data_IF_639947989056
#
_entry.id   IF_639947989056
#
_cell.length_a   1.000
_cell.length_b   1.000
_cell.length_c   1.000
_cell.angle_alpha   90.00
_cell.angle_beta   90.00
_cell.angle_gamma   90.00
#
_symmetry.space_group_name_H-M   'P 1'
#
loop_
_entity.id
_entity.type
_entity.pdbx_description
1 polymer ?
#
# COMPACT_ATOMS: atom_id res chain seq x y z
N UNK A 1 6.75 -9.11 -17.45
CA UNK A 1 7.12 -8.77 -15.50
C UNK A 1 6.21 -9.18 -14.45
N UNK A 2 6.47 -10.52 -13.93
CA UNK A 2 5.56 -10.94 -13.07
C UNK A 2 4.61 -10.54 -11.54
N UNK A 3 4.91 -9.13 -11.47
CA UNK A 3 4.14 -8.28 -10.72
C UNK A 3 2.38 -7.67 -11.24
N UNK A 4 2.81 -7.38 -13.07
CA UNK A 4 1.95 -6.79 -13.52
C UNK A 4 0.59 -7.84 -13.16
N UNK A 5 1.01 -8.83 -13.02
CA UNK A 5 -0.25 -10.42 -13.53
C UNK A 5 -0.84 -10.52 -11.93
N UNK A 6 0.34 -9.88 -10.61
CA UNK A 6 -0.41 -10.25 -9.35
C UNK A 6 -1.29 -10.13 -9.01
N UNK A 7 -2.05 -10.98 -7.78
CA UNK A 7 -3.28 -10.16 -7.10
C UNK A 7 -3.38 -9.22 -6.31
N UNK A 8 -1.70 -9.26 -5.29
CA UNK A 8 -1.10 -8.53 -4.06
C UNK A 8 -0.18 -8.34 -4.32
N UNK A 9 0.53 -7.43 -3.81
CA UNK A 9 1.96 -7.11 -3.05
C UNK A 9 2.05 -7.48 -2.02
N UNK A 10 2.53 -8.26 -0.97
CA UNK A 10 2.88 -8.19 0.29
C UNK A 10 4.26 -8.19 0.63
N UNK A 11 4.08 -7.35 2.03
CA UNK A 11 5.84 -7.24 2.48
C UNK A 11 5.71 -7.03 4.02
N UNK A 12 6.52 -8.46 4.85
CA UNK A 12 6.16 -8.54 6.21
C UNK A 12 7.39 -8.14 6.66
N UNK A 13 8.19 -7.26 6.19
CA UNK A 13 9.59 -6.41 7.32
C UNK A 13 9.16 -5.78 8.33
N UNK A 14 10.46 -6.30 9.65
CA UNK A 14 10.52 -5.98 10.39
C UNK A 14 11.23 -4.52 10.79
N UNK A 15 11.80 -4.29 9.79
CA UNK A 15 12.43 -2.66 9.19
C UNK A 15 12.95 -2.67 7.67
N UNK A 16 12.60 -1.47 7.30
CA UNK A 16 12.70 -1.14 6.00
C UNK A 16 13.51 0.04 5.84
N UNK A 17 14.61 0.47 5.28
CA UNK A 17 15.36 2.18 5.46
C UNK A 17 14.79 2.80 4.33
N UNK A 18 14.56 2.15 3.09
CA UNK A 18 13.89 2.98 2.32
C UNK A 18 12.44 2.37 1.50
N UNK A 19 11.40 2.22 1.08
CA UNK A 19 10.72 1.24 0.67
C UNK A 19 10.16 1.02 -0.76
N UNK A 20 11.33 1.08 -1.10
CA UNK A 20 11.92 0.83 -2.44
C UNK A 20 10.88 -0.06 -3.18
N UNK A 21 10.93 -1.40 -2.72
CA UNK A 21 10.36 -2.68 -2.66
C UNK A 21 8.56 -2.12 -2.86
N UNK A 22 8.25 -1.77 -1.91
CA UNK A 22 6.34 -1.08 -1.81
C UNK A 22 6.28 -0.06 -3.28
N UNK A 23 6.90 0.92 -3.21
CA UNK A 23 7.20 2.34 -4.50
C UNK A 23 7.40 1.32 -6.10
N UNK A 24 8.02 0.09 -6.14
CA UNK A 24 7.59 -0.78 -7.37
C UNK A 24 7.26 -1.18 -7.33
N UNK A 25 6.33 -1.88 -6.18
CA UNK A 25 5.41 -2.36 -6.43
C UNK A 25 3.67 -1.50 -6.65
N UNK A 26 3.53 -0.26 -6.15
CA UNK A 26 2.63 0.55 -6.84
C UNK A 26 2.79 0.71 -7.79
N UNK A 27 3.63 0.64 -8.97
CA UNK A 27 4.02 1.52 -9.87
C UNK A 27 3.56 0.58 -11.02
N UNK A 28 3.45 -0.81 -10.51
CA UNK A 28 3.10 -2.16 -11.21
C UNK A 28 1.69 -1.73 -11.19
N UNK A 29 0.74 -1.05 -10.14
CA UNK A 29 -0.40 -0.87 -10.07
C UNK A 29 -1.22 -2.13 -9.07
N UNK A 30 -0.14 -2.73 -8.76
CA UNK A 30 -1.16 -3.54 -8.11
C UNK A 30 -1.18 -3.22 -6.62
N UNK A 31 -2.63 -3.90 -5.97
CA UNK A 31 -3.02 -3.70 -4.05
C UNK A 31 -1.44 -4.18 -3.16
N UNK A 32 -1.28 -3.27 -2.30
CA UNK A 32 -0.45 -3.58 -1.59
C UNK A 32 -0.90 -3.35 -0.23
N UNK A 33 -0.38 -4.52 0.53
CA UNK A 33 -0.59 -4.99 2.01
C UNK A 33 0.97 -5.45 2.87
N UNK A 34 1.26 -4.30 3.94
CA UNK A 34 2.70 -4.08 3.98
C UNK A 34 2.83 -3.69 5.53
N UNK A 35 3.52 -3.97 6.44
CA UNK A 35 3.87 -3.85 7.85
C UNK A 35 4.39 -2.03 7.97
N UNK A 36 3.81 -1.51 9.23
CA UNK A 36 4.29 -0.17 9.55
C UNK A 36 5.59 0.10 9.52
N UNK A 37 6.84 -0.49 8.61
CA UNK A 37 7.81 -0.09 9.05
C UNK A 37 8.76 1.45 8.43
N UNK A 38 9.08 2.14 8.74
CA UNK A 38 9.84 3.14 8.20
C UNK A 38 9.07 4.16 7.39
N UNK A 39 8.82 4.29 6.42
CA UNK A 39 8.17 5.11 5.59
C UNK A 39 6.87 4.59 4.87
N UNK A 40 6.45 3.37 4.82
CA UNK A 40 5.48 2.93 4.46
C UNK A 40 4.24 3.13 3.89
N UNK A 41 3.72 3.89 4.92
CA UNK A 41 2.51 4.56 4.71
C UNK A 41 2.70 5.53 4.26
N UNK A 42 3.41 6.49 4.38
CA UNK A 42 3.86 7.52 3.32
C UNK A 42 3.87 7.40 1.67
N UNK A 43 4.39 6.43 1.64
CA UNK A 43 3.74 5.99 0.20
C UNK A 43 2.72 5.49 -0.40
N UNK A 44 1.81 4.89 0.41
CA UNK A 44 0.69 4.17 0.13
C UNK A 44 -0.66 5.74 0.03
N UNK A 45 -0.19 6.46 1.14
CA UNK A 45 -1.34 7.74 1.28
C UNK A 45 -0.64 8.95 -0.26
N UNK A 46 -2.38 9.84 -0.50
CA UNK A 46 -2.50 10.00 -1.22
C UNK A 46 -1.82 11.56 -1.57
N UNK A 47 -0.64 12.33 -1.60
CA UNK A 47 0.18 13.27 -1.38
C UNK A 47 -0.32 14.57 -1.01
N UNK A 48 -2.20 14.37 -1.93
CA UNK A 48 -2.77 15.57 -1.73
C UNK A 48 -3.57 15.53 -0.40
N UNK A 49 -4.12 14.43 -0.39
CA UNK A 49 -5.19 13.60 0.97
C UNK A 49 -4.64 13.15 1.82
N UNK A 50 -3.85 13.49 3.32
CA UNK A 50 -3.38 12.63 3.81
C UNK A 50 -4.40 11.49 4.55
N UNK A 51 -5.56 11.60 4.47
CA UNK A 51 -6.44 10.91 4.78
C UNK A 51 -6.80 9.85 4.10
N UNK A 52 -6.62 9.75 3.12
CA UNK A 52 -6.64 8.22 1.93
C UNK A 52 -5.42 7.58 1.74
N UNK A 53 -5.84 6.74 2.29
CA UNK A 53 -5.03 5.58 1.69
C UNK A 53 -4.99 4.51 0.66
N UNK A 54 -4.20 3.66 -0.52
CA UNK A 54 -4.46 3.31 -1.38
C UNK A 54 -4.13 1.64 -0.83
N UNK A 55 -3.49 1.58 0.40
CA UNK A 55 -2.98 0.28 0.44
C UNK A 55 -3.24 0.12 2.51
N UNK A 56 -3.55 -1.14 2.83
CA UNK A 56 -3.50 -1.71 3.69
C UNK A 56 -1.87 -1.58 4.62
N UNK A 57 -2.00 -1.01 5.97
CA UNK A 57 -0.67 -0.75 6.62
C UNK A 57 -1.03 -1.39 8.05
N UNK A 58 -0.17 -2.75 8.44
CA UNK A 58 -0.33 -3.44 9.57
C UNK A 58 0.86 -2.82 10.89
N UNK A 59 0.55 -3.34 11.95
CA UNK A 59 1.58 -3.55 12.82
C UNK A 59 2.54 -4.54 12.48
N UNK A 60 3.91 -3.98 12.77
CA UNK A 60 4.77 -5.34 13.04
C UNK A 60 4.99 -6.94 13.76
N UNK A 61 5.25 -7.51 13.97
CA UNK A 61 5.25 -9.02 14.82
C UNK A 61 3.44 -9.37 15.02
N UNK A 62 2.91 -8.74 13.87
CA UNK A 62 1.46 -9.04 14.37
C UNK A 62 0.95 -10.10 12.83
N UNK A 63 1.14 -11.34 12.74
CA UNK A 63 0.45 -12.11 11.53
C UNK A 63 -0.60 -12.33 11.15
N UNK A 64 -1.41 -12.40 12.24
CA UNK A 64 -2.83 -12.50 12.04
C UNK A 64 -3.73 -10.98 11.39
N UNK A 65 -3.04 -9.93 12.18
CA UNK A 65 -3.49 -8.81 11.65
C UNK A 65 -2.81 -8.87 9.71
N UNK A 66 -2.03 -9.20 9.55
CA UNK A 66 -1.04 -8.80 8.26
C UNK A 66 -2.13 -10.42 7.46
N UNK A 67 -2.60 -11.47 7.72
CA UNK A 67 -3.27 -12.23 7.03
C UNK A 67 -4.59 -11.83 6.69
N UNK A 68 -5.38 -11.00 7.65
CA UNK A 68 -6.55 -10.20 7.79
C UNK A 68 -6.92 -9.23 6.59
N UNK A 69 -5.53 -8.79 6.73
CA UNK A 69 -5.86 -7.09 5.70
C UNK A 69 -5.29 -8.29 4.33
N UNK A 70 -4.63 -9.33 4.28
CA UNK A 70 -4.64 -9.79 2.91
C UNK A 70 -6.19 -10.20 2.51
N UNK A 71 -6.80 -10.62 3.11
CA UNK A 71 -8.26 -11.49 3.01
C UNK A 71 -9.00 -10.04 2.68
N UNK A 72 -9.28 -8.93 3.64
CA UNK A 72 -9.71 -8.12 3.47
C UNK A 72 -9.36 -7.40 2.54
N UNK A 73 -8.34 -7.12 1.85
CA UNK A 73 -7.86 -6.49 0.26
C UNK A 73 -8.48 -7.57 -0.81
N UNK A 74 -7.96 -8.79 -1.08
CA UNK A 74 -8.46 -9.23 -2.02
C UNK A 74 -10.07 -9.30 -2.23
N UNK A 75 -10.89 -9.44 -1.12
CA UNK A 75 -12.32 -9.35 -1.25
C UNK A 75 -12.91 -8.01 -1.14
N UNK A 76 -11.97 -7.54 -0.87
CA UNK A 76 -12.34 -5.61 -1.04
C UNK A 76 -13.64 -5.62 -0.14
N UNK A 77 -13.21 -5.98 1.22
CA UNK A 77 -14.43 -5.91 2.37
C UNK A 77 -13.82 -4.43 3.24
N UNK A 78 -14.74 -4.62 4.34
CA UNK A 78 -14.32 -3.80 5.02
C UNK A 78 -13.96 -2.41 4.68
N UNK A 79 -12.97 -1.61 4.85
CA UNK A 79 -12.84 -0.02 4.53
C UNK A 79 -12.06 0.06 2.83
N UNK A 80 -11.88 -1.38 2.37
CA UNK A 80 -11.61 -1.71 0.84
C UNK A 80 -13.12 -1.34 0.06
N UNK A 81 -14.47 -1.28 0.97
CA UNK A 81 -16.05 -1.63 0.14
C UNK A 81 -16.14 -0.31 -0.55
N UNK A 82 -15.64 0.76 0.26
CA UNK A 82 -15.74 2.36 -0.52
C UNK A 82 -14.90 2.10 -2.04
N UNK A 83 -14.39 1.43 -2.19
CA UNK A 83 -13.57 1.44 -3.95
C UNK A 83 -14.74 0.41 -4.90
N UNK A 84 -16.13 -0.33 -3.93
CA UNK A 84 -16.16 -1.17 -4.99
C UNK A 84 -17.92 -0.55 -5.42
N UNK A 85 -18.52 -1.14 -6.32
CA UNK A 85 -20.11 -0.64 -6.85
C UNK A 85 -21.12 -1.18 -6.05
N UNK A 86 -20.58 -1.44 -4.76
CA UNK A 86 -21.88 -2.05 -3.50
C UNK A 86 -22.51 -0.96 -3.12
N UNK A 87 -23.74 -0.73 -4.09
CA UNK A 87 -24.84 0.10 -3.37
C UNK A 87 -25.72 -0.52 -1.79
N UNK A 88 -24.74 -1.47 -1.01
CA UNK A 88 -25.35 -2.18 -0.41
C UNK A 88 -25.72 -1.29 1.55
N UNK A 89 -26.75 -1.21 1.48
CA UNK A 89 -27.19 -0.55 3.15
C UNK A 89 -25.99 -1.05 4.19
N UNK A 90 -25.14 -2.39 4.06
CA UNK A 90 -24.40 -2.53 4.94
C UNK A 90 -23.45 -3.18 4.03
N UNK A 91 -22.59 -2.34 4.44
CA UNK A 91 -20.62 -2.92 3.61
C UNK A 91 -20.56 -4.28 3.89
N UNK A 92 -19.98 -5.03 3.44
CA UNK A 92 -18.95 -6.53 4.05
C UNK A 92 -18.10 -6.16 5.13
N UNK A 93 -18.44 -7.08 5.92
CA UNK A 93 -16.98 -6.87 7.06
C UNK A 93 -16.04 -8.49 6.92
N UNK A 94 -15.84 -7.86 6.85
CA UNK A 94 -14.72 -9.67 7.63
C UNK A 94 -15.01 -10.31 8.71
N UNK A 95 -15.31 -11.66 8.76
CA UNK A 95 -15.78 -11.88 10.39
C UNK A 95 -14.27 -11.40 11.40
N UNK A 96 -14.79 -11.75 12.53
CA UNK A 96 -13.61 -11.91 13.64
C UNK A 96 -13.28 -13.18 13.42
N UNK A 97 -14.18 -14.21 13.04
CA UNK A 97 -13.23 -15.63 12.94
C UNK A 97 -14.35 -16.47 11.32
N UNK A 98 -12.36 -16.79 10.78
CA UNK A 98 -13.00 -16.86 9.04
C UNK A 98 -13.43 -18.60 9.72
N UNK A 99 -14.72 -19.11 10.06
CA UNK A 99 -15.01 -20.04 9.82
C UNK A 99 -15.08 -20.88 8.37
N UNK A 100 -15.19 -22.59 8.04
CA UNK A 100 -15.52 -22.88 6.73
C UNK A 100 -16.38 -22.15 5.93
N UNK A 101 -17.87 -21.86 6.52
CA UNK A 101 -18.75 -21.42 5.92
C UNK A 101 -18.54 -19.88 5.15
N UNK A 102 -17.42 -19.46 5.89
CA UNK A 102 -17.23 -17.91 5.55
C UNK A 102 -16.39 -18.32 4.11
N UNK A 103 -15.41 -19.11 3.46
CA UNK A 103 -14.73 -19.05 2.46
C UNK A 103 -15.30 -19.26 1.10
N UNK A 104 -16.40 -19.74 1.06
CA UNK A 104 -17.15 -20.11 -0.55
C UNK A 104 -17.69 -18.33 -0.68
N UNK A 105 -17.86 -17.59 -0.06
CA UNK A 105 -18.59 -15.94 -0.47
C UNK A 105 -17.17 -15.26 -0.57
N UNK A 106 -15.87 -15.28 0.35
CA UNK A 106 -14.90 -14.68 0.57
C UNK A 106 -14.10 -14.77 -0.95
N UNK A 107 -14.36 -16.36 -1.26
CA UNK A 107 -13.64 -16.76 -2.69
C UNK A 107 -14.20 -16.38 -3.61
N UNK A 108 -15.73 -16.46 -3.97
CA UNK A 108 -16.07 -16.31 -4.90
C UNK A 108 -15.33 -14.42 -5.16
N UNK A 109 -15.62 -13.65 -3.60
CA UNK A 109 -15.98 -12.21 -4.06
C UNK A 109 -14.04 -11.78 -4.32
N UNK A 110 -13.32 -12.72 -4.14
CA UNK A 110 -12.33 -12.90 -4.28
C UNK A 110 -11.83 -12.15 -6.13
N UNK A 111 -13.00 -12.78 -7.05
CA UNK A 111 -12.98 -13.17 -8.46
C UNK A 111 -13.82 -11.96 -8.76
N UNK A 112 -15.12 -12.31 -8.24
CA UNK A 112 -16.01 -10.60 -8.78
C UNK A 112 -15.87 -9.43 -8.64
N UNK A 113 -14.88 -9.19 -7.44
CA UNK A 113 -13.78 -7.63 -7.00
C UNK A 113 -12.48 -7.74 -7.50
N UNK A 114 -12.13 -8.26 -9.08
CA UNK A 114 -10.82 -8.36 -9.36
C UNK A 114 -10.58 -7.11 -9.84
N UNK A 115 -11.65 -6.77 -10.88
CA UNK A 115 -11.19 -5.26 -11.23
C UNK A 115 -11.38 -3.92 -10.32
N UNK A 116 -12.28 -4.10 -9.20
CA UNK A 116 -12.40 -3.23 -8.10
C UNK A 116 -10.62 -2.87 -7.48
N UNK A 117 -10.18 -4.04 -7.41
CA UNK A 117 -8.49 -4.30 -6.34
C UNK A 117 -7.99 -3.84 -7.54
N UNK A 118 -8.26 -4.20 -9.16
CA UNK A 118 -6.76 -3.52 -9.95
C UNK A 118 -7.13 -1.97 -9.99
N UNK A 119 -8.15 -1.38 -10.12
CA UNK A 119 -8.55 0.21 -9.78
C UNK A 119 -7.78 0.91 -8.57
N UNK A 120 -7.96 -0.02 -7.62
CA UNK A 120 -7.11 0.55 -6.44
C UNK A 120 -5.67 0.63 -6.29
N UNK A 121 -5.36 -0.81 -7.00
CA UNK A 121 -3.53 -0.52 -7.24
C UNK A 121 -3.32 0.82 -8.15
N UNK A 122 -4.02 1.15 -9.24
CA UNK A 122 -4.07 2.21 -10.14
C UNK A 122 -4.09 3.40 -9.69
N UNK A 123 -5.21 3.50 -8.35
CA UNK A 123 -4.67 4.88 -7.64
C UNK A 123 -3.41 5.22 -6.90
N UNK A 124 -3.09 3.71 -6.28
CA UNK A 124 -1.77 4.05 -5.60
C UNK A 124 -0.43 4.33 -6.71
N UNK A 125 -0.75 3.57 -7.42
CA UNK A 125 0.34 4.13 -8.77
C UNK A 125 0.55 6.04 -9.01
N UNK A 126 -1.01 6.13 -9.25
CA UNK A 126 -1.25 7.18 -9.26
C UNK A 126 -0.46 7.98 -8.18
N UNK A 127 -1.09 7.93 -7.02
CA UNK A 127 -0.30 8.41 -5.65
C UNK A 127 1.44 8.55 -5.94
N UNK A 128 1.70 7.31 -6.16
CA UNK A 128 3.59 6.98 -6.03
C UNK A 128 4.02 8.04 -7.22
N UNK A 129 3.50 7.92 -8.84
CA UNK A 129 4.37 8.82 -9.18
C UNK A 129 3.89 10.02 -9.47
N UNK A 130 3.61 10.91 -8.09
CA UNK A 130 3.31 12.33 -7.96
C UNK A 130 4.40 12.30 -7.04
N UNK A 131 4.49 11.73 -5.61
CA UNK A 131 5.45 11.82 -4.79
C UNK A 131 7.06 10.82 -4.85
N UNK A 132 7.11 10.35 -5.74
CA UNK A 132 8.02 9.62 -5.90
C UNK A 132 8.90 9.98 -7.81
N UNK A 133 9.16 11.52 -7.75
CA UNK A 133 10.47 11.57 -9.06
C UNK A 133 11.41 11.54 -8.23
N UNK A 134 12.75 11.10 -9.35
CA UNK A 134 14.12 10.57 -8.98
C UNK A 134 14.57 12.22 -9.12
N UNK A 135 13.96 12.78 -9.37
CA UNK A 135 14.26 14.22 -9.11
C UNK A 135 14.44 15.29 -8.10
N UNK A 136 13.15 14.63 -7.38
CA UNK A 136 12.97 14.90 -5.81
C UNK A 136 14.25 14.62 -4.98
N UNK A 137 14.23 13.08 -5.37
CA UNK A 137 15.41 12.69 -4.50
C UNK A 137 16.99 13.03 -5.13
N UNK A 138 17.12 13.30 -6.17
CA UNK A 138 18.72 13.75 -6.45
C UNK A 138 18.73 15.70 -6.10
N UNK A 139 17.76 16.29 -5.62
CA UNK A 139 17.66 17.21 -5.45
C UNK A 139 17.83 17.27 -4.03
N UNK A 140 17.52 16.18 -3.05
CA UNK A 140 17.53 16.33 -1.60
C UNK A 140 18.75 15.96 -1.35
N UNK A 141 19.56 14.89 -2.24
CA UNK A 141 20.93 14.69 -2.12
C UNK A 141 21.69 15.65 -2.51
N UNK A 142 21.35 16.17 -3.31
CA UNK A 142 22.55 17.63 -3.61
C UNK A 142 22.22 18.68 -2.64
N UNK A 143 21.36 19.27 -1.92
CA UNK A 143 20.91 20.05 -1.11
C UNK A 143 21.38 19.62 0.20
N UNK A 144 21.56 18.12 0.56
CA UNK A 144 22.92 17.85 1.78
C UNK A 144 24.04 17.87 1.23
N UNK A 145 24.39 17.59 0.03
CA UNK A 145 26.27 17.96 -0.49
C UNK A 145 26.32 19.39 0.09
N UNK A 146 25.74 20.27 -0.62
CA UNK A 146 25.72 21.66 -0.20
C UNK A 146 25.86 21.83 0.78
N UNK A 147 24.99 21.84 1.50
CA UNK A 147 25.06 22.48 2.95
C UNK A 147 25.98 21.71 3.47
N UNK A 148 26.45 20.68 3.95
CA UNK A 148 27.51 20.12 4.41
C UNK A 148 28.62 20.55 3.88
N UNK A 149 29.01 21.00 2.65
CA UNK A 149 30.41 21.65 2.09
C UNK A 149 30.58 22.83 2.31
N UNK A 150 29.55 23.34 3.05
CA UNK A 150 29.11 24.72 3.33
C UNK A 150 29.53 25.03 4.72
N UNK A 151 29.03 23.97 5.21
CA UNK A 151 29.36 23.78 6.97
C UNK A 151 30.90 23.24 7.34
N UNK A 152 31.30 22.52 6.08
CA UNK A 152 32.78 22.38 6.46
C UNK A 152 33.46 23.39 5.84
N UNK A 153 33.55 24.53 5.23
CA UNK A 153 33.81 25.40 5.06
C UNK A 153 33.87 26.88 5.78
N UNK A 154 32.92 26.75 6.55
CA UNK A 154 32.83 27.52 7.71
C UNK A 154 33.40 27.21 8.79
N UNK A 155 33.87 25.95 9.15
CA UNK A 155 34.88 25.66 10.87
C UNK A 155 36.26 25.70 9.65
N UNK A 156 36.74 26.22 8.88
CA UNK A 156 38.06 26.53 9.33
C UNK A 156 38.03 28.43 9.64
#
# INVERSE_FOLDING_TARGET
MVLQDAWLFMNSSMSEGLPLAIGGAALTGVPIVATEVGTTASVLTDPNKPEKQYGEVVLPNDPMALARAQLSMLSMVGPWSKFTADSQEKRPVLPDEVLPEHIEWLARRFYDKANDRRKLGLLSREGVLQSFHASRYLRKHEQMYWIQWYMSNMRK
#
